data_IF_798981516015
#
_entry.id   IF_798981516015
#
_cell.length_a   1.000
_cell.length_b   1.000
_cell.length_c   1.000
_cell.angle_alpha   90.00
_cell.angle_beta   90.00
_cell.angle_gamma   90.00
#
_symmetry.space_group_name_H-M   'P 1'
#
loop_
_entity.id
_entity.type
_entity.pdbx_description
1 polymer ?
#
# COMPACT_ATOMS: atom_id res chain seq x y z
N UNK A 1 16.30 -12.33 5.81
CA UNK A 1 14.88 -11.28 6.24
C UNK A 1 15.72 -10.31 7.19
N UNK A 2 15.25 -9.27 7.50
CA UNK A 2 15.93 -8.27 7.52
C UNK A 2 17.40 -7.97 7.52
N UNK A 3 17.88 -7.77 6.72
CA UNK A 3 19.45 -7.61 6.68
C UNK A 3 20.20 -6.37 7.02
N UNK A 4 21.20 -6.75 7.43
CA UNK A 4 21.36 -5.16 8.37
C UNK A 4 22.87 -4.65 7.51
N UNK A 5 23.32 -3.37 7.57
CA UNK A 5 24.08 -2.88 6.61
C UNK A 5 25.30 -3.47 6.04
N UNK A 6 25.93 -4.38 6.72
CA UNK A 6 26.97 -4.82 6.89
C UNK A 6 27.16 -5.73 5.48
N UNK A 7 26.96 -5.92 4.74
CA UNK A 7 26.42 -6.55 3.58
C UNK A 7 25.32 -6.79 2.35
N UNK A 8 25.35 -6.65 1.21
CA UNK A 8 24.65 -6.73 0.55
C UNK A 8 24.43 -8.09 -0.26
N UNK A 9 25.44 -9.51 0.31
CA UNK A 9 25.26 -10.77 0.01
C UNK A 9 23.95 -10.85 -0.49
N UNK A 10 23.54 -10.69 -0.04
CA UNK A 10 21.73 -11.46 -0.21
C UNK A 10 20.86 -10.68 -1.58
N UNK A 11 21.67 -9.46 -2.02
CA UNK A 11 21.81 -8.76 -3.30
C UNK A 11 22.40 -9.72 -4.72
N UNK A 12 23.42 -9.99 -4.31
CA UNK A 12 24.42 -10.96 -4.94
C UNK A 12 23.71 -12.22 -5.06
N UNK A 13 23.28 -12.95 -4.09
CA UNK A 13 22.99 -14.15 -3.78
C UNK A 13 21.29 -14.47 -4.65
N UNK A 14 20.78 -13.51 -4.69
CA UNK A 14 19.74 -13.35 -5.43
C UNK A 14 19.72 -12.95 -6.82
N UNK A 15 20.37 -12.39 -7.21
CA UNK A 15 21.14 -11.75 -8.83
C UNK A 15 21.50 -13.50 -9.26
N UNK A 16 22.54 -14.24 -8.60
CA UNK A 16 22.65 -15.63 -9.16
C UNK A 16 21.85 -15.99 -9.33
N UNK A 17 20.58 -16.47 -8.13
CA UNK A 17 19.42 -17.96 -8.14
C UNK A 17 18.55 -16.92 -9.50
N UNK A 18 18.66 -15.80 -9.77
CA UNK A 18 17.72 -14.89 -10.95
C UNK A 18 18.80 -15.30 -12.12
N UNK A 19 19.92 -15.20 -11.88
CA UNK A 19 21.07 -15.31 -13.66
C UNK A 19 20.73 -16.86 -13.99
N UNK A 20 20.90 -17.80 -13.09
CA UNK A 20 20.45 -19.27 -12.85
C UNK A 20 19.03 -19.62 -13.55
N UNK A 21 17.84 -19.17 -13.02
CA UNK A 21 16.64 -19.23 -13.65
C UNK A 21 15.68 -18.09 -13.13
N UNK A 22 15.54 -17.34 -14.41
CA UNK A 22 14.74 -16.35 -14.47
C UNK A 22 13.25 -16.02 -14.11
N UNK A 23 12.89 -17.64 -13.57
CA UNK A 23 11.00 -18.03 -13.33
C UNK A 23 11.53 -18.28 -11.29
N UNK A 24 12.79 -18.06 -11.15
CA UNK A 24 12.63 -18.14 -9.69
C UNK A 24 12.77 -16.45 -9.09
N UNK A 25 11.60 -16.10 -8.36
CA UNK A 25 11.90 -14.92 -7.67
C UNK A 25 12.53 -14.74 -6.25
N UNK A 26 13.41 -14.55 -6.58
CA UNK A 26 13.94 -14.34 -4.84
C UNK A 26 13.20 -13.43 -4.20
N UNK A 27 12.88 -13.66 -3.12
CA UNK A 27 12.52 -13.23 -2.12
C UNK A 27 13.06 -12.42 -0.31
N UNK A 28 13.27 -11.11 -0.43
CA UNK A 28 14.19 -10.50 1.02
C UNK A 28 13.25 -9.67 1.23
N UNK A 29 12.70 -9.54 2.72
CA UNK A 29 12.12 -8.51 3.56
C UNK A 29 13.16 -7.64 4.30
N UNK A 30 13.20 -6.22 3.72
CA UNK A 30 14.39 -5.28 4.01
C UNK A 30 13.41 -4.59 5.66
N UNK A 31 14.18 -4.12 6.33
CA UNK A 31 13.88 -3.14 7.20
C UNK A 31 12.95 -2.32 7.12
N UNK A 32 12.22 -1.29 7.60
CA UNK A 32 11.95 -0.33 7.46
C UNK A 32 12.89 0.97 7.23
N UNK A 33 12.44 2.08 6.38
CA UNK A 33 13.38 3.30 6.48
C UNK A 33 13.28 3.75 8.14
N UNK A 34 15.19 3.75 8.22
CA UNK A 34 15.61 4.36 9.33
C UNK A 34 16.04 3.16 10.57
N UNK A 35 15.90 1.75 10.42
CA UNK A 35 16.16 0.64 10.80
C UNK A 35 17.26 0.48 10.85
N UNK A 36 18.63 1.01 10.02
CA UNK A 36 19.79 1.42 10.60
C UNK A 36 19.88 2.83 9.96
N UNK A 37 21.24 3.43 9.88
CA UNK A 37 21.97 4.67 9.79
C UNK A 37 22.15 5.02 8.10
N UNK A 38 22.18 3.81 7.27
CA UNK A 38 22.43 4.07 6.26
C UNK A 38 21.54 3.28 5.34
N UNK A 39 20.23 2.91 5.34
CA UNK A 39 19.12 2.57 4.82
C UNK A 39 18.97 2.83 3.65
N UNK A 40 19.27 4.27 3.20
CA UNK A 40 19.29 4.96 1.66
C UNK A 40 20.25 3.77 0.68
N UNK A 41 21.63 3.88 1.04
CA UNK A 41 22.78 3.88 0.19
C UNK A 41 22.52 1.79 0.28
N UNK A 42 22.15 1.16 1.45
CA UNK A 42 21.70 -0.36 1.67
C UNK A 42 21.14 -0.66 0.27
N UNK A 43 19.46 -0.14 0.51
CA UNK A 43 18.40 -0.05 -0.72
C UNK A 43 18.87 0.11 -1.91
N UNK A 44 19.17 1.49 -2.58
CA UNK A 44 20.07 1.79 -3.61
C UNK A 44 21.14 0.73 -3.84
N UNK A 45 21.70 0.46 -3.10
CA UNK A 45 22.96 -0.09 -3.83
C UNK A 45 22.11 -2.22 -3.94
N UNK A 46 21.23 -2.66 -3.00
CA UNK A 46 20.61 -3.79 -3.14
C UNK A 46 19.90 -3.74 -4.70
N UNK A 47 19.07 -2.71 -4.81
CA UNK A 47 17.93 -2.27 -6.39
C UNK A 47 19.71 -2.43 -7.41
N UNK A 48 20.48 -1.70 -7.22
CA UNK A 48 21.24 -1.61 -7.89
C UNK A 48 22.06 -3.21 -8.82
N UNK A 49 22.23 -3.98 -7.50
CA UNK A 49 23.21 -5.41 -7.60
C UNK A 49 21.60 -5.82 -8.26
N UNK A 50 20.72 -6.44 -7.70
CA UNK A 50 19.29 -7.21 -8.23
C UNK A 50 18.73 -6.82 -9.66
N UNK A 51 18.73 -5.50 -9.77
CA UNK A 51 17.75 -4.72 -10.76
C UNK A 51 18.51 -5.00 -12.00
N UNK A 52 20.04 -5.00 -12.25
CA UNK A 52 20.50 -4.94 -13.69
C UNK A 52 19.98 -4.85 -15.24
N UNK A 53 20.06 -5.97 -15.79
CA UNK A 53 18.74 -5.68 -16.95
C UNK A 53 18.23 -6.30 -16.97
N UNK A 54 17.27 -6.86 -15.88
CA UNK A 54 16.62 -7.73 -15.81
C UNK A 54 15.48 -7.03 -14.39
N UNK A 55 13.79 -6.89 -14.67
CA UNK A 55 13.11 -6.26 -13.33
C UNK A 55 13.41 -7.04 -11.91
N UNK A 56 13.72 -6.20 -11.61
CA UNK A 56 13.60 -6.79 -9.85
C UNK A 56 12.28 -6.65 -9.65
N UNK A 57 11.78 -8.43 -9.47
CA UNK A 57 10.38 -8.70 -9.44
C UNK A 57 9.90 -8.20 -8.18
N UNK A 58 10.84 -8.06 -6.77
CA UNK A 58 9.71 -7.14 -6.29
C UNK A 58 10.72 -6.58 -4.80
N UNK A 59 11.03 -5.47 -4.53
CA UNK A 59 11.19 -4.92 -3.06
C UNK A 59 10.18 -4.95 -2.22
N UNK A 60 10.51 -5.85 -1.39
CA UNK A 60 9.62 -5.81 -0.01
C UNK A 60 10.09 -5.64 1.37
N UNK A 61 9.32 -4.70 2.32
CA UNK A 61 9.59 -4.39 3.80
C UNK A 61 8.47 -4.79 4.91
N UNK A 62 8.89 -4.49 5.52
CA UNK A 62 7.46 -4.36 6.72
C UNK A 62 7.85 -3.45 7.76
N UNK A 63 6.63 -2.68 8.10
CA UNK A 63 6.54 -1.96 9.14
C UNK A 63 5.20 -1.64 9.61
N UNK A 64 5.00 -2.12 11.09
CA UNK A 64 3.82 -2.24 11.20
C UNK A 64 3.28 -0.79 12.21
N UNK A 65 1.84 -0.67 11.98
CA UNK A 65 1.03 0.67 12.28
C UNK A 65 0.06 0.64 13.15
N UNK A 66 -0.49 -0.50 13.78
CA UNK A 66 -1.60 -0.56 15.22
C UNK A 66 -0.46 -0.76 16.09
N UNK A 67 -0.37 0.01 16.84
CA UNK A 67 0.39 0.11 18.48
C UNK A 67 -0.38 -0.69 19.44
N UNK A 68 0.16 -1.17 20.29
CA UNK A 68 -0.52 -1.39 21.54
C UNK A 68 -0.84 -0.59 22.49
N UNK A 69 -0.69 0.40 22.67
CA UNK A 69 -0.72 1.85 23.73
C UNK A 69 -2.18 2.05 22.62
N UNK A 70 -2.70 1.74 21.50
CA UNK A 70 -3.74 2.64 20.68
C UNK A 70 -3.50 3.39 20.16
N UNK A 71 -2.15 4.04 19.78
CA UNK A 71 -1.05 4.99 18.85
C UNK A 71 -1.15 4.51 17.41
N UNK A 72 -0.67 4.83 16.60
CA UNK A 72 -0.29 4.98 15.29
C UNK A 72 0.89 5.08 14.81
N UNK A 73 1.58 4.23 14.01
CA UNK A 73 2.39 4.56 13.61
C UNK A 73 3.04 5.42 12.34
N UNK A 74 2.83 6.48 12.45
CA UNK A 74 3.14 7.43 11.41
C UNK A 74 4.48 6.98 10.58
N UNK A 75 5.40 7.16 10.73
CA UNK A 75 5.96 6.04 9.94
C UNK A 75 6.19 5.44 8.68
N UNK A 76 4.98 4.62 8.62
CA UNK A 76 4.27 3.84 7.79
C UNK A 76 4.61 4.27 6.30
N UNK A 77 4.00 5.38 6.75
CA UNK A 77 3.52 6.84 5.16
C UNK A 77 4.83 7.02 4.55
N UNK A 78 5.94 7.38 5.54
CA UNK A 78 7.52 7.47 4.97
C UNK A 78 7.77 6.05 4.57
N UNK A 79 7.91 5.29 4.79
CA UNK A 79 8.52 4.23 4.57
C UNK A 79 7.78 3.77 3.02
N UNK A 80 6.33 3.70 3.29
CA UNK A 80 5.77 3.31 1.80
C UNK A 80 5.86 3.98 0.53
N UNK A 81 6.28 5.44 1.16
CA UNK A 81 7.18 6.36 -0.57
C UNK A 81 7.99 6.48 -0.53
N UNK A 82 8.98 5.87 0.29
CA UNK A 82 10.59 5.46 -0.21
C UNK A 82 10.83 4.19 -1.21
N UNK A 83 9.98 3.65 -0.40
CA UNK A 83 9.60 1.87 -1.45
C UNK A 83 9.23 2.24 -2.77
N UNK A 84 7.73 2.90 -2.70
CA UNK A 84 7.36 3.22 -4.09
C UNK A 84 8.53 4.14 -5.00
N UNK A 85 8.91 5.15 -4.47
CA UNK A 85 9.98 5.94 -5.11
C UNK A 85 11.42 5.25 -5.61
N UNK A 86 12.16 4.27 -4.89
CA UNK A 86 12.67 3.07 -5.29
C UNK A 86 12.12 2.09 -6.64
N UNK A 87 11.08 1.73 -6.11
CA UNK A 87 10.08 0.71 -7.32
C UNK A 87 10.27 1.64 -8.32
N UNK A 88 9.91 2.86 -8.72
CA UNK A 88 9.81 3.29 -9.73
C UNK A 88 11.05 3.88 -10.52
N UNK A 89 12.12 4.05 -9.43
CA UNK A 89 13.29 4.50 -9.95
C UNK A 89 14.15 3.38 -10.97
N UNK A 90 13.91 2.45 -10.32
CA UNK A 90 14.78 1.06 -10.25
C UNK A 90 13.83 -0.10 -11.03
N UNK A 91 12.63 0.00 -11.77
CA UNK A 91 11.32 -0.67 -12.26
C UNK A 91 11.17 -1.84 -11.54
N UNK A 92 11.24 -1.76 -10.28
CA UNK A 92 10.81 -2.91 -9.39
C UNK A 92 9.47 -2.75 -9.24
N UNK A 93 8.88 -4.16 -9.32
CA UNK A 93 7.91 -4.37 -7.97
C UNK A 93 7.97 -4.09 -6.80
N UNK A 94 6.76 -3.56 -6.39
CA UNK A 94 6.79 -3.40 -4.13
C UNK A 94 5.77 -3.84 -3.77
N UNK A 95 6.29 -4.41 -2.60
CA UNK A 95 5.09 -4.92 -1.57
C UNK A 95 5.73 -4.44 -0.23
N UNK A 96 5.22 -5.16 0.49
CA UNK A 96 4.92 -5.32 2.34
C UNK A 96 4.05 -5.90 3.21
N UNK A 97 4.67 -6.43 4.03
CA UNK A 97 3.94 -7.35 4.96
C UNK A 97 3.47 -6.38 6.06
N UNK A 98 1.59 -6.60 5.75
CA UNK A 98 0.24 -6.13 6.46
C UNK A 98 0.22 -6.93 7.92
N UNK A 99 -0.10 -5.64 8.85
CA UNK A 99 -0.16 -6.37 10.29
C UNK A 99 -1.66 -6.96 10.20
N UNK A 100 -1.58 -8.41 11.18
CA UNK A 100 -2.55 -9.13 11.35
C UNK A 100 -2.06 -10.01 12.37
N UNK A 101 -1.67 -9.44 13.03
CA UNK A 101 -0.95 -10.24 14.31
C UNK A 101 -1.23 -9.11 15.45
N UNK A 102 -1.13 -9.69 16.76
CA UNK A 102 -0.68 -9.26 18.33
C UNK A 102 0.54 -9.67 18.54
N UNK A 103 1.49 -8.60 19.40
CA UNK A 103 2.65 -8.73 19.69
C UNK A 103 2.34 -7.86 21.23
N UNK A 104 2.41 -8.69 22.67
CA UNK A 104 2.26 -7.84 23.64
C UNK A 104 2.93 -7.29 23.85
N UNK A 105 2.36 -5.48 23.68
CA UNK A 105 3.01 -4.43 24.42
C UNK A 105 3.76 -3.95 23.44
N UNK A 106 3.62 -4.65 21.85
CA UNK A 106 4.01 -4.04 20.90
C UNK A 106 2.98 -3.81 20.15
N UNK A 107 2.42 -4.62 19.22
CA UNK A 107 1.22 -4.27 18.33
C UNK A 107 -0.18 -5.00 18.85
N UNK A 108 -1.32 -4.36 18.47
CA UNK A 108 -2.68 -4.86 19.16
C UNK A 108 -3.46 -5.69 17.86
N UNK A 109 -4.24 -6.11 18.48
CA UNK A 109 -5.18 -6.61 17.10
C UNK A 109 -5.99 -5.77 16.65
N UNK A 110 -5.67 -5.89 15.40
CA UNK A 110 -6.79 -4.86 14.29
C UNK A 110 -7.69 -5.47 14.33
N UNK A 111 -8.93 -4.38 14.11
CA UNK A 111 -9.87 -4.07 13.81
C UNK A 111 -10.12 -4.94 12.29
N UNK A 112 -11.34 -4.87 11.81
CA UNK A 112 -11.82 -5.18 10.20
C UNK A 112 -11.43 -3.94 9.23
N UNK A 113 -11.95 -2.84 9.91
CA UNK A 113 -11.71 -1.27 9.27
C UNK A 113 -9.85 -1.21 9.11
N UNK A 114 -9.38 -1.19 10.22
CA UNK A 114 -7.73 -1.33 10.25
C UNK A 114 -7.42 -2.19 9.16
N UNK A 115 -7.71 -3.56 8.75
CA UNK A 115 -7.06 -4.65 8.04
C UNK A 115 -7.75 -4.08 7.15
N UNK A 116 -8.35 -3.53 6.14
CA UNK A 116 -8.93 -2.98 5.13
C UNK A 116 -7.70 -1.59 4.86
N UNK A 117 -7.53 -0.79 5.90
CA UNK A 117 -7.07 0.33 5.42
C UNK A 117 -6.00 -0.09 5.60
N UNK A 118 -5.02 -1.18 6.00
CA UNK A 118 -3.53 -1.79 6.27
C UNK A 118 -3.18 -2.13 3.89
N UNK A 119 -4.73 -2.64 3.56
CA UNK A 119 -4.71 -2.95 2.40
C UNK A 119 -4.85 -1.76 1.08
N UNK A 120 -5.70 -0.79 1.91
CA UNK A 120 -6.09 0.56 0.88
C UNK A 120 -4.88 1.73 1.06
N UNK A 121 -4.19 1.58 2.11
CA UNK A 121 -2.67 2.18 2.12
C UNK A 121 -1.83 1.64 1.11
N UNK A 122 -1.46 0.10 1.47
CA UNK A 122 -0.51 -0.33 0.88
C UNK A 122 -1.10 -0.16 -1.09
N UNK A 123 -1.97 0.11 -1.18
CA UNK A 123 -2.53 0.23 -2.47
C UNK A 123 -2.50 1.69 -2.86
N UNK A 124 -2.51 3.26 -2.12
CA UNK A 124 -2.49 4.13 -2.18
C UNK A 124 -0.77 4.24 -3.09
N UNK A 125 0.15 3.43 -2.23
CA UNK A 125 1.57 3.90 -2.67
C UNK A 125 1.80 2.94 -3.58
N UNK A 126 1.16 1.92 -4.34
CA UNK A 126 1.35 1.24 -5.22
C UNK A 126 2.08 0.01 -5.24
N UNK A 127 1.86 -0.84 -4.07
CA UNK A 127 2.25 -1.97 -4.05
C UNK A 127 1.46 -3.00 -4.61
N UNK A 128 2.16 -3.99 -5.35
CA UNK A 128 2.16 -4.79 -6.12
C UNK A 128 1.93 -6.35 -5.47
N UNK A 129 2.61 -6.16 -4.02
CA UNK A 129 2.42 -7.81 -3.23
C UNK A 129 2.33 -7.55 -1.78
N UNK A 130 1.13 -7.80 -1.25
CA UNK A 130 0.75 -7.60 -0.32
C UNK A 130 0.80 -9.05 0.72
N UNK A 131 0.82 -8.86 1.46
CA UNK A 131 1.28 -10.03 2.54
C UNK A 131 1.21 -9.63 3.92
N UNK A 132 0.57 -10.52 4.54
CA UNK A 132 -0.08 -10.68 5.78
C UNK A 132 1.05 -10.94 6.91
N UNK A 133 1.40 -10.68 8.02
CA UNK A 133 2.19 -11.52 9.21
C UNK A 133 1.36 -11.20 10.81
N UNK A 134 1.09 -12.16 10.70
CA UNK A 134 1.00 -13.48 10.98
C UNK A 134 0.10 -14.17 10.68
N UNK A 135 0.40 -15.21 9.53
CA UNK A 135 -0.72 -16.10 9.45
C UNK A 135 -1.04 -17.34 10.50
N UNK A 136 -0.19 -17.73 10.98
CA UNK A 136 -0.41 -18.91 11.70
C UNK A 136 1.26 -18.37 12.68
N UNK A 137 -0.25 -18.09 14.45
CA UNK A 137 0.18 -17.92 15.35
C UNK A 137 2.05 -18.52 16.22
N UNK A 138 3.42 -18.06 15.98
CA UNK A 138 3.95 -18.49 16.55
C UNK A 138 3.83 -18.92 18.04
N UNK A 139 4.59 -20.40 18.09
CA UNK A 139 4.07 -20.97 19.31
C UNK A 139 5.42 -21.35 20.25
N UNK A 140 5.79 -20.68 21.36
CA UNK A 140 7.21 -20.65 22.03
C UNK A 140 8.35 -20.62 21.15
N UNK A 141 8.26 -19.48 20.18
CA UNK A 141 9.51 -18.84 19.19
C UNK A 141 9.52 -17.70 19.37
N UNK A 142 10.97 -17.15 19.29
CA UNK A 142 11.57 -16.11 18.73
C UNK A 142 11.92 -14.71 20.00
N UNK A 143 11.44 -15.13 21.36
CA UNK A 143 11.65 -14.11 21.86
C UNK A 143 10.39 -13.06 21.97
N UNK A 144 9.92 -12.72 20.73
CA UNK A 144 8.32 -12.27 20.91
C UNK A 144 7.36 -12.84 21.66
N UNK A 145 6.27 -11.78 22.31
CA UNK A 145 5.18 -12.68 22.89
C UNK A 145 4.28 -12.41 22.11
N UNK A 146 4.08 -12.67 20.50
CA UNK A 146 3.14 -13.27 19.93
C UNK A 146 2.26 -13.72 20.69
N UNK A 147 0.25 -13.38 20.56
CA UNK A 147 -0.45 -13.99 21.25
C UNK A 147 -1.70 -14.16 20.09
N UNK A 148 -1.85 -13.93 18.98
CA UNK A 148 -2.84 -14.25 17.97
C UNK A 148 -2.14 -13.71 16.68
N UNK A 149 -2.44 -14.06 15.34
CA UNK A 149 -2.55 -14.07 13.86
C UNK A 149 -3.22 -14.56 13.54
N UNK A 150 -3.61 -14.26 12.44
CA UNK A 150 -4.71 -14.93 10.92
C UNK A 150 -5.45 -16.45 11.80
N UNK A 151 -4.70 -16.99 12.10
CA UNK A 151 -4.76 -18.59 12.58
C UNK A 151 -4.52 -18.42 14.23
N UNK A 152 -5.25 -18.68 15.12
CA UNK A 152 -4.64 -18.74 16.73
C UNK A 152 -3.83 -19.56 16.72
N UNK A 153 -3.53 -19.60 18.29
CA UNK A 153 -2.41 -20.88 19.07
C UNK A 153 -3.35 -22.18 18.75
N UNK A 154 -4.53 -21.82 18.85
CA UNK A 154 -5.63 -23.26 19.24
C UNK A 154 -5.64 -24.38 17.53
N UNK A 155 -4.94 -23.03 16.73
CA UNK A 155 -5.15 -23.42 14.76
C UNK A 155 -6.47 -23.27 14.65
N UNK A 156 -6.91 -22.27 15.07
CA UNK A 156 -8.64 -21.86 14.50
C UNK A 156 -8.60 -20.41 13.92
N UNK A 157 -9.40 -20.18 12.92
CA UNK A 157 -9.29 -18.90 12.68
C UNK A 157 -9.78 -17.50 14.13
N UNK A 158 -8.62 -17.01 13.77
CA UNK A 158 -9.28 -15.93 15.02
C UNK A 158 -9.92 -14.79 14.90
N UNK A 159 -10.12 -13.83 15.53
CA UNK A 159 -11.08 -12.57 15.30
C UNK A 159 -10.87 -11.83 13.86
N UNK A 160 -9.35 -11.63 13.60
CA UNK A 160 -9.09 -11.31 12.45
C UNK A 160 -9.59 -11.86 11.27
N UNK A 161 -9.45 -13.18 11.31
CA UNK A 161 -10.31 -14.16 10.12
C UNK A 161 -10.55 -13.35 8.82
N UNK A 162 -11.72 -12.90 9.36
CA UNK A 162 -12.85 -12.84 8.26
C UNK A 162 -12.46 -11.46 7.93
N UNK A 163 -11.72 -10.11 9.02
CA UNK A 163 -11.61 -8.89 8.34
C UNK A 163 -10.13 -9.47 7.09
N UNK A 164 -9.20 -10.05 7.31
CA UNK A 164 -8.30 -10.32 6.34
C UNK A 164 -8.39 -10.78 5.17
N UNK A 165 -10.08 -11.87 5.11
CA UNK A 165 -10.40 -12.84 3.91
C UNK A 165 -11.37 -11.56 3.11
N UNK A 166 -11.99 -10.63 3.59
CA UNK A 166 -12.63 -9.74 3.00
C UNK A 166 -11.57 -8.32 2.39
N UNK A 167 -10.23 -8.36 3.55
CA UNK A 167 -9.25 -7.49 2.57
C UNK A 167 -8.83 -7.50 1.56
N UNK A 168 -8.44 -9.38 1.49
CA UNK A 168 -8.03 -10.07 0.33
C UNK A 168 -8.79 -10.07 -0.83
N UNK A 169 -9.81 -10.01 -0.97
CA UNK A 169 -11.16 -9.86 -1.79
C UNK A 169 -11.27 -8.40 -2.30
N UNK A 170 -10.82 -7.51 -1.31
CA UNK A 170 -11.31 -6.39 -1.79
C UNK A 170 -9.64 -6.03 -2.91
N UNK A 171 -8.30 -6.49 -2.35
CA UNK A 171 -6.99 -6.37 -3.07
C UNK A 171 -7.14 -7.05 -4.60
N UNK A 172 -7.98 -7.98 -4.61
CA UNK A 172 -8.09 -8.51 -5.33
C UNK A 172 -8.90 -8.17 -6.72
N UNK A 173 -10.05 -7.34 -6.40
CA UNK A 173 -10.59 -6.31 -7.10
C UNK A 173 -9.68 -5.35 -7.80
N UNK A 174 -9.27 -4.48 -6.83
CA UNK A 174 -8.06 -3.66 -6.97
C UNK A 174 -7.45 -4.13 -7.96
N UNK A 175 -6.70 -5.86 -8.04
CA UNK A 175 -5.64 -5.90 -8.67
C UNK A 175 -6.17 -5.83 -10.36
N UNK A 176 -7.24 -6.36 -10.50
CA UNK A 176 -7.51 -6.48 -12.05
C UNK A 176 -7.89 -5.02 -12.67
N UNK A 177 -7.76 -3.74 -12.28
CA UNK A 177 -7.88 -2.52 -12.29
C UNK A 177 -6.34 -2.00 -12.56
N UNK A 178 -5.58 -2.30 -11.44
CA UNK A 178 -4.05 -1.52 -10.59
C UNK A 178 -2.84 -2.13 -11.17
N UNK A 179 -3.53 -3.56 -11.60
CA UNK A 179 -2.07 -4.47 -10.85
C UNK A 179 -1.05 -4.23 -12.68
N UNK A 180 -1.65 -3.50 -13.57
CA UNK A 180 -0.29 -3.66 -14.71
C UNK A 180 -0.28 -1.50 -14.75
N UNK A 181 0.06 -1.11 -13.73
CA UNK A 181 -0.39 0.10 -13.36
C UNK A 181 0.62 0.78 -12.68
N UNK A 182 1.54 1.70 -12.04
CA UNK A 182 2.17 2.61 -11.41
C UNK A 182 1.58 3.57 -10.65
N UNK A 183 1.59 3.64 -9.39
CA UNK A 183 1.69 5.15 -8.32
C UNK A 183 2.70 5.48 -8.64
N UNK A 184 2.44 7.11 -9.59
CA UNK A 184 3.37 7.98 -10.13
C UNK A 184 3.53 9.40 -9.12
N UNK A 185 2.51 9.28 -8.58
CA UNK A 185 2.06 10.34 -7.50
C UNK A 185 1.16 10.12 -6.17
N UNK A 186 1.73 10.02 -5.23
CA UNK A 186 1.28 10.26 -4.13
C UNK A 186 1.34 11.40 -3.29
N UNK A 187 0.32 11.82 -2.51
CA UNK A 187 -0.70 12.80 -1.61
C UNK A 187 -1.67 12.77 -0.81
N UNK A 188 -1.18 13.80 0.32
CA UNK A 188 -2.31 13.69 1.54
C UNK A 188 -3.22 14.91 1.29
N UNK A 189 -4.51 15.05 1.92
CA UNK A 189 -5.28 16.05 2.44
C UNK A 189 -4.68 17.13 3.39
N UNK A 190 -3.72 16.84 4.41
CA UNK A 190 -3.08 17.03 5.28
C UNK A 190 -1.92 16.86 5.35
N UNK A 191 -0.97 17.31 6.06
CA UNK A 191 0.22 17.22 6.26
C UNK A 191 1.08 16.12 7.22
N UNK A 192 1.68 15.26 6.63
CA UNK A 192 1.99 13.87 7.21
C UNK A 192 3.85 13.70 6.71
N UNK A 193 4.66 13.66 8.06
CA UNK A 193 5.87 13.56 7.57
C UNK A 193 6.14 12.72 6.10
N UNK A 194 7.20 12.99 5.77
CA UNK A 194 8.04 12.16 4.12
C UNK A 194 6.77 12.26 3.06
N UNK A 195 5.69 12.60 3.13
CA UNK A 195 4.38 12.81 1.99
C UNK A 195 4.17 13.82 1.66
N UNK A 196 4.03 14.34 0.30
CA UNK A 196 3.58 15.72 0.05
C UNK A 196 1.68 15.91 0.26
N UNK A 197 1.59 17.44 0.51
CA UNK A 197 -0.11 17.22 0.53
C UNK A 197 -0.53 17.67 -0.87
N UNK A 198 -1.92 17.10 -1.30
CA UNK A 198 -2.10 17.30 -2.36
C UNK A 198 -2.08 18.50 -2.87
N UNK A 199 -1.45 18.92 -4.12
CA UNK A 199 -1.54 20.14 -4.70
C UNK A 199 -3.25 20.38 -5.47
N UNK A 200 -3.18 22.31 -5.72
CA UNK A 200 -4.21 22.74 -6.25
C UNK A 200 -4.84 22.37 -6.93
N UNK A 201 -3.96 21.90 -7.81
CA UNK A 201 -4.26 21.76 -9.58
C UNK A 201 -4.31 20.07 -9.90
N UNK A 202 -4.47 19.76 -8.73
CA UNK A 202 -4.89 18.36 -8.89
C UNK A 202 -5.81 17.68 -9.44
N UNK A 203 -6.01 16.39 -10.58
CA UNK A 203 -7.33 16.35 -11.15
C UNK A 203 -8.43 16.05 -10.36
N UNK A 204 -8.50 16.08 -9.11
CA UNK A 204 -9.72 16.59 -8.58
C UNK A 204 -9.86 17.19 -6.85
N UNK A 205 -10.18 18.07 -6.54
CA UNK A 205 -9.99 19.00 -5.66
C UNK A 205 -11.11 18.25 -4.51
N UNK A 206 -10.69 17.87 -3.20
CA UNK A 206 -11.54 17.73 -2.65
C UNK A 206 -12.19 19.10 -1.72
N UNK A 207 -13.43 18.98 -1.61
CA UNK A 207 -14.04 20.51 -0.77
C UNK A 207 -14.66 19.89 0.55
N UNK A 208 -14.71 18.65 0.99
CA UNK A 208 -15.07 17.88 2.46
C UNK A 208 -13.59 18.18 2.86
N UNK A 209 -13.85 18.42 4.18
CA UNK A 209 -12.61 18.14 5.36
C UNK A 209 -12.77 16.84 6.01
N UNK A 210 -12.25 15.90 5.14
CA UNK A 210 -11.93 14.76 5.51
C UNK A 210 -10.42 14.18 5.13
N UNK A 211 -9.77 13.36 6.33
CA UNK A 211 -8.42 12.88 6.26
C UNK A 211 -8.60 11.70 5.15
N UNK A 212 -7.63 11.97 3.69
CA UNK A 212 -7.26 11.11 2.70
C UNK A 212 -5.93 11.09 2.44
N UNK A 213 -5.88 9.82 1.68
CA UNK A 213 -4.55 9.58 0.59
C UNK A 213 -5.13 9.70 -0.79
N UNK A 214 -4.50 10.05 -1.65
CA UNK A 214 -4.65 10.14 -3.16
C UNK A 214 -3.40 9.99 -3.80
N UNK A 215 -3.63 9.23 -4.73
CA UNK A 215 -2.89 8.26 -5.75
C UNK A 215 -3.25 8.63 -6.69
N UNK A 216 -2.16 9.37 -7.90
CA UNK A 216 -2.13 9.59 -9.50
C UNK A 216 -1.58 7.89 -10.17
N UNK A 217 -2.07 7.08 -10.90
CA UNK A 217 -1.80 5.89 -11.26
C UNK A 217 -2.02 6.21 -13.30
N UNK A 218 -0.61 5.71 -13.53
CA UNK A 218 -0.24 5.45 -15.17
C UNK A 218 -0.19 3.78 -15.41
N UNK A 219 -1.13 4.02 -16.24
CA UNK A 219 -0.89 2.02 -16.85
C UNK A 219 0.41 2.19 -17.60
N UNK A 220 0.71 0.47 -17.62
CA UNK A 220 1.99 0.50 -17.82
C UNK A 220 1.71 -0.24 -19.63
N UNK A 221 0.23 0.04 -19.85
CA UNK A 221 0.01 -0.79 -21.30
C UNK A 221 0.17 0.05 -22.40
N UNK A 222 0.07 1.27 -22.03
CA UNK A 222 0.99 2.16 -23.24
C UNK A 222 -0.02 3.22 -24.19
N UNK A 223 -1.39 2.92 -23.20
CA UNK A 223 -2.98 3.52 -23.72
C UNK A 223 -3.27 4.61 -22.97
N UNK A 224 -1.92 5.04 -22.21
CA UNK A 224 -2.34 7.01 -21.99
C UNK A 224 -3.26 6.78 -20.46
N UNK A 225 -4.28 5.46 -20.29
CA UNK A 225 -4.55 5.35 -19.22
C UNK A 225 -4.23 5.80 -17.55
N UNK A 226 -4.93 6.60 -17.02
CA UNK A 226 -4.89 6.69 -15.48
C UNK A 226 -5.95 6.23 -14.95
N UNK A 227 -5.10 6.61 -13.59
CA UNK A 227 -6.23 6.40 -12.66
C UNK A 227 -5.77 7.36 -11.24
N UNK A 228 -7.30 7.73 -10.45
CA UNK A 228 -7.56 8.14 -9.21
C UNK A 228 -7.67 7.18 -8.08
N UNK A 229 -7.07 7.03 -6.97
CA UNK A 229 -7.02 6.50 -5.75
C UNK A 229 -7.03 7.37 -4.60
N UNK A 230 -8.46 7.37 -4.12
CA UNK A 230 -8.72 7.93 -3.22
C UNK A 230 -8.75 7.09 -1.90
N UNK A 231 -8.13 7.26 -0.73
CA UNK A 231 -8.27 6.34 0.38
C UNK A 231 -8.95 6.98 1.96
N UNK A 232 -10.12 6.47 2.19
CA UNK A 232 -10.69 7.17 3.29
C UNK A 232 -9.31 6.81 4.65
N UNK A 233 -8.85 7.73 5.19
CA UNK A 233 -7.72 7.53 6.04
C UNK A 233 -8.10 7.62 7.76
N UNK A 234 -9.48 7.57 8.20
CA UNK A 234 -10.47 7.53 9.26
C UNK A 234 -10.65 5.99 9.22
N UNK A 235 -9.78 5.07 9.97
CA UNK A 235 -10.22 4.00 9.77
C UNK A 235 -10.58 3.46 10.76
N UNK A 236 -11.38 4.19 11.76
CA UNK A 236 -11.92 3.81 12.88
C UNK A 236 -13.06 3.62 12.64
N UNK A 237 -13.87 2.38 13.72
CA UNK A 237 -15.25 1.93 13.13
C UNK A 237 -16.10 3.31 13.37
N UNK A 238 -17.09 2.69 12.62
CA UNK A 238 -17.80 3.89 11.81
C UNK A 238 -17.91 4.88 11.58
N UNK A 239 -16.37 5.17 11.41
CA UNK A 239 -15.99 6.38 10.36
C UNK A 239 -16.23 6.51 8.72
N UNK A 240 -16.72 5.90 8.12
CA UNK A 240 -17.49 6.09 6.93
C UNK A 240 -17.45 7.75 6.27
N UNK A 241 -17.23 7.79 5.56
CA UNK A 241 -17.37 9.44 4.98
C UNK A 241 -17.73 9.68 4.10
N UNK A 242 -18.79 10.77 3.17
CA UNK A 242 -18.82 11.18 2.66
C UNK A 242 -17.78 12.61 1.97
N UNK A 243 -17.36 11.78 0.62
CA UNK A 243 -16.27 12.95 0.16
C UNK A 243 -16.73 13.78 -0.84
N UNK A 244 -16.54 15.07 -0.67
CA UNK A 244 -17.11 16.21 -1.96
C UNK A 244 -15.67 16.61 -2.77
N UNK A 245 -15.60 16.08 -3.85
CA UNK A 245 -15.02 17.00 -4.78
C UNK A 245 -15.46 17.75 -6.06
N UNK A 246 -14.80 18.88 -5.89
CA UNK A 246 -14.49 20.15 -7.31
C UNK A 246 -13.70 18.98 -8.67
N UNK A 247 -14.25 19.24 -9.55
CA UNK A 247 -13.59 18.63 -10.90
C UNK A 247 -12.53 19.99 -11.70
N UNK A 248 -11.52 19.20 -11.90
CA UNK A 248 -10.71 20.50 -12.54
C UNK A 248 -11.55 20.37 -13.89
N UNK A 249 -11.83 22.14 -14.51
CA UNK A 249 -12.41 22.25 -15.93
C UNK A 249 -11.56 21.68 -17.06
N UNK A 250 -12.64 21.23 -17.92
CA UNK A 250 -12.04 20.34 -18.69
C UNK A 250 -12.08 19.12 -18.99
N UNK A 251 -12.46 18.20 -17.86
CA UNK A 251 -12.53 16.75 -17.68
C UNK A 251 -13.69 16.47 -18.21
N UNK A 252 -13.62 15.46 -18.97
CA UNK A 252 -15.09 15.27 -19.64
C UNK A 252 -16.01 14.48 -19.38
N UNK A 253 -15.19 13.20 -18.84
CA UNK A 253 -16.00 12.18 -18.04
C UNK A 253 -15.42 11.62 -16.72
N UNK A 254 -15.97 11.20 -15.88
CA UNK A 254 -15.01 10.60 -14.48
C UNK A 254 -16.18 9.08 -14.17
N UNK A 255 -15.67 8.21 -14.22
CA UNK A 255 -16.33 6.96 -14.12
C UNK A 255 -15.85 6.16 -12.40
N UNK A 256 -16.77 5.94 -11.60
CA UNK A 256 -15.79 4.94 -10.15
C UNK A 256 -15.87 3.58 -10.69
N UNK A 257 -14.99 2.78 -10.23
CA UNK A 257 -15.23 1.26 -9.96
C UNK A 257 -15.89 0.64 -9.05
N UNK A 258 -16.77 -0.13 -9.06
CA UNK A 258 -17.44 -0.74 -8.25
C UNK A 258 -17.44 -2.73 -8.30
N UNK A 259 -17.62 -3.35 -7.87
CA UNK A 259 -18.52 -4.33 -8.35
C UNK A 259 -17.51 -5.27 -9.66
N UNK A 260 -16.27 -4.74 -9.86
CA UNK A 260 -16.12 -5.13 -11.07
C UNK A 260 -16.48 -4.29 -12.28
N UNK A 261 -17.49 -3.87 -12.08
CA UNK A 261 -17.71 -2.91 -13.20
C UNK A 261 -17.50 -0.95 -13.17
N UNK A 262 -17.32 -0.94 -14.27
CA UNK A 262 -17.31 1.51 -14.03
C UNK A 262 -18.63 1.87 -14.72
N UNK A 263 -18.88 2.72 -13.20
CA UNK A 263 -20.18 3.39 -13.27
C UNK A 263 -19.62 5.24 -13.52
N UNK A 264 -20.73 5.67 -14.65
CA UNK A 264 -20.33 7.10 -14.96
C UNK A 264 -21.02 7.48 -13.40
N UNK A 265 -20.02 8.65 -13.01
CA UNK A 265 -20.55 9.58 -12.08
C UNK A 265 -21.06 10.90 -12.70
N UNK A 266 -22.09 11.43 -12.13
CA UNK A 266 -22.32 13.36 -12.76
C UNK A 266 -22.04 13.88 -12.01
N UNK A 267 -20.78 14.65 -13.08
CA UNK A 267 -20.02 15.54 -12.77
C UNK A 267 -20.59 17.59 -13.82
N UNK A 268 -22.05 17.00 -13.97
CA UNK A 268 -22.24 18.40 -14.49
C UNK A 268 -22.30 19.59 -13.69
N UNK A 269 -22.63 19.75 -12.90
CA UNK A 269 -22.55 20.70 -11.74
C UNK A 269 -20.78 21.13 -11.14
N UNK A 270 -19.67 20.52 -11.66
CA UNK A 270 -18.23 20.79 -11.73
C UNK A 270 -18.00 20.30 -10.20
N UNK A 271 -18.65 18.91 -9.36
CA UNK A 271 -18.68 18.50 -8.29
C UNK A 271 -19.28 17.00 -8.42
N UNK A 272 -18.81 16.39 -7.69
CA UNK A 272 -19.18 14.98 -7.24
C UNK A 272 -18.95 14.57 -5.51
N UNK A 273 -19.77 13.50 -4.95
CA UNK A 273 -19.70 12.97 -3.99
C UNK A 273 -19.50 11.39 -4.32
N UNK A 274 -18.65 11.18 -2.99
CA UNK A 274 -18.04 9.59 -2.67
C UNK A 274 -18.41 9.13 -1.66
N UNK A 275 -19.23 8.19 -1.22
CA UNK A 275 -19.51 7.25 0.36
C UNK A 275 -18.32 6.49 0.25
N UNK A 276 -16.78 6.51 0.86
CA UNK A 276 -16.13 5.67 1.45
C UNK A 276 -15.90 5.14 2.73
N UNK A 277 -16.06 3.96 2.61
CA UNK A 277 -16.38 3.42 3.91
C UNK A 277 -14.98 3.45 4.65
N UNK A 278 -14.99 3.41 5.94
CA UNK A 278 -13.90 3.44 7.02
C UNK A 278 -12.90 2.65 6.25
N UNK A 279 -11.26 3.21 6.07
CA UNK A 279 -10.46 2.51 5.82
C UNK A 279 -10.20 1.68 4.38
N UNK A 280 -11.30 2.19 3.38
CA UNK A 280 -11.42 1.62 2.42
C UNK A 280 -11.01 2.76 1.07
N UNK A 281 -10.85 2.41 -0.09
CA UNK A 281 -10.67 3.43 -1.04
C UNK A 281 -11.79 3.22 -2.55
N UNK A 282 -11.53 4.36 -2.52
CA UNK A 282 -12.42 4.18 -4.40
C UNK A 282 -11.27 4.37 -5.48
N UNK A 283 -11.77 3.80 -6.49
CA UNK A 283 -10.85 4.12 -7.90
C UNK A 283 -11.85 4.64 -8.70
N UNK A 284 -11.02 5.74 -9.77
CA UNK A 284 -11.81 6.89 -10.66
C UNK A 284 -10.68 6.43 -11.93
N UNK A 285 -11.48 6.45 -12.85
CA UNK A 285 -11.30 6.90 -14.47
C UNK A 285 -11.56 7.71 -14.90
N UNK A 286 -11.21 8.20 -16.11
CA UNK A 286 -12.16 9.12 -16.81
C UNK A 286 -11.12 10.64 -17.16
N UNK A 287 -9.85 10.36 -16.66
CA UNK A 287 -9.34 11.26 -16.37
C UNK A 287 -8.30 11.88 -17.42
N UNK A 288 -8.54 12.99 -18.30
CA UNK A 288 -7.33 13.38 -19.45
C UNK A 288 -7.26 12.65 -20.50
N UNK A 289 -7.87 12.62 -21.54
CA UNK A 289 -7.55 12.41 -23.00
C UNK A 289 -6.09 12.88 -23.00
N UNK A 290 -5.05 12.08 -22.84
CA UNK A 290 -3.08 12.93 -23.60
C UNK A 290 -3.00 13.11 -24.40
#
# INVERSE_FOLDING_TARGET
>A
DEPHEESNDYARVARIIHDYNHHITPHLNLLPIGGFPSWDEYVSEYCAITGGTHRMEYLSYDNYCFMADGGFNWGVYNSLNKIRQYGLKYNASTGYYMQCMEIRGAYRISSDEELLFNASMGLAYGMKNFKWFVYLTPIGGGGEPFTTGVIGPDFKPSVMYEGVKAANARIAEWGKVLGKSDAVEVYHSDAVSGNEVVPEDFVIRQTSDNAAIYALYQSLEGDGRQYVVVVNRDFGKGRDKEFTFAVTEGLPSLELYDGGAWTSLDIGSGSFSLFIAAGDSAILRGLLDA
#
